data_IF_246810706623
#
_entry.id   IF_246810706623
#
_cell.length_a   1.000
_cell.length_b   1.000
_cell.length_c   1.000
_cell.angle_alpha   90.00
_cell.angle_beta   90.00
_cell.angle_gamma   90.00
#
_symmetry.space_group_name_H-M   'P 1'
#
loop_
_entity.id
_entity.type
_entity.pdbx_description
1 polymer ?
#
# COMPACT_ATOMS: atom_id res chain seq x y z
N UNK A 1 50.50 -0.11 68.21
CA UNK A 1 50.66 1.51 67.26
C UNK A 1 50.62 1.06 65.97
N UNK A 2 49.85 1.66 64.90
CA UNK A 2 49.39 1.33 63.68
C UNK A 2 49.19 2.40 63.02
N UNK A 3 50.58 2.76 62.91
CA UNK A 3 51.63 3.13 61.20
C UNK A 3 50.33 4.12 60.15
N UNK A 4 50.78 4.91 59.61
CA UNK A 4 50.91 5.58 58.91
C UNK A 4 49.70 4.94 57.29
N UNK A 5 49.13 5.75 56.89
CA UNK A 5 49.40 6.35 55.26
C UNK A 5 47.76 6.40 54.32
N UNK A 6 48.44 8.21 53.88
CA UNK A 6 48.06 8.32 52.54
C UNK A 6 46.33 8.41 52.75
N UNK A 7 46.18 9.72 52.12
CA UNK A 7 44.47 10.15 51.52
C UNK A 7 44.31 9.77 50.30
N UNK A 8 43.60 8.81 49.84
CA UNK A 8 42.88 8.63 48.68
C UNK A 8 41.69 9.75 48.04
N UNK A 9 42.00 10.31 47.10
CA UNK A 9 41.39 11.27 46.28
C UNK A 9 40.13 10.51 45.54
N UNK A 10 39.01 10.73 46.16
CA UNK A 10 37.84 10.23 45.38
C UNK A 10 37.49 10.92 44.07
N UNK A 11 38.39 10.45 42.82
CA UNK A 11 37.27 10.80 41.85
C UNK A 11 36.27 10.10 41.16
N UNK A 12 34.95 10.27 41.45
CA UNK A 12 33.81 9.72 41.05
C UNK A 12 33.70 10.25 39.56
N UNK A 13 33.71 9.21 38.55
CA UNK A 13 33.20 8.93 37.12
C UNK A 13 31.98 8.88 37.27
N UNK A 14 31.37 9.78 36.49
CA UNK A 14 30.09 9.89 35.88
C UNK A 14 29.87 9.14 34.42
N UNK A 15 29.50 7.87 34.55
CA UNK A 15 29.56 7.49 33.30
C UNK A 15 28.28 8.10 32.50
N UNK A 16 28.17 8.80 31.58
CA UNK A 16 27.04 9.66 30.61
C UNK A 16 26.74 8.17 29.80
N UNK A 17 25.53 7.41 30.29
CA UNK A 17 25.21 6.82 29.11
C UNK A 17 24.34 7.84 28.14
N UNK A 18 24.92 7.46 26.89
CA UNK A 18 24.46 7.60 25.38
C UNK A 18 23.24 7.19 25.40
N UNK A 19 22.38 7.47 25.30
CA UNK A 19 20.54 6.52 24.99
C UNK A 19 20.99 7.03 22.69
N UNK A 20 21.30 6.33 22.41
CA UNK A 20 21.67 6.58 21.09
C UNK A 20 20.24 6.45 20.41
N UNK A 21 19.70 7.51 19.04
CA UNK A 21 18.24 7.47 18.65
C UNK A 21 18.09 6.07 18.32
N UNK A 22 17.26 5.11 18.42
CA UNK A 22 16.57 3.62 17.89
C UNK A 22 16.35 4.51 16.70
N UNK A 23 17.31 4.22 15.50
CA UNK A 23 16.85 4.83 14.12
C UNK A 23 15.70 4.21 13.68
N UNK A 24 13.82 4.68 13.63
CA UNK A 24 13.28 4.35 12.44
C UNK A 24 13.45 3.77 11.36
N UNK A 25 13.85 1.95 11.15
CA UNK A 25 14.05 1.72 10.25
C UNK A 25 13.05 1.68 9.00
N UNK A 26 13.26 2.26 7.96
CA UNK A 26 11.61 2.44 7.72
C UNK A 26 11.45 1.10 6.56
N UNK A 27 9.88 0.58 7.23
CA UNK A 27 9.77 -0.81 6.80
C UNK A 27 9.31 -0.86 5.40
N UNK A 28 10.31 -2.23 4.92
CA UNK A 28 9.92 -2.32 3.53
C UNK A 28 8.12 -2.56 2.80
N UNK A 29 7.91 -2.29 1.74
CA UNK A 29 6.83 -2.39 1.55
C UNK A 29 5.91 -3.73 1.61
N UNK A 30 6.38 -5.38 1.64
CA UNK A 30 6.42 -6.60 1.94
C UNK A 30 5.92 -6.48 3.36
N UNK A 31 6.76 -5.65 4.83
CA UNK A 31 6.38 -6.03 5.56
C UNK A 31 5.39 -5.19 6.15
N UNK A 32 5.64 -3.96 5.16
CA UNK A 32 4.03 -2.91 5.60
C UNK A 32 2.66 -3.74 4.89
N UNK A 33 2.82 -4.50 3.99
CA UNK A 33 1.25 -5.19 3.82
C UNK A 33 1.53 -6.01 4.63
N UNK A 34 2.02 -7.00 5.39
CA UNK A 34 2.27 -7.93 6.38
C UNK A 34 1.28 -7.41 7.50
N UNK A 35 2.28 -6.48 8.23
CA UNK A 35 1.12 -5.68 9.01
C UNK A 35 0.73 -5.22 9.33
N UNK A 36 -0.13 -4.48 8.00
CA UNK A 36 -1.34 -3.60 7.77
C UNK A 36 -2.01 -4.37 7.43
N UNK A 37 -1.85 -5.28 6.67
CA UNK A 37 -2.69 -5.71 5.40
C UNK A 37 -2.87 -7.53 5.60
N UNK A 38 -1.87 -8.21 5.81
CA UNK A 38 -1.90 -9.42 6.27
C UNK A 38 -0.59 -10.27 5.01
N UNK A 39 -1.20 -10.33 4.17
CA UNK A 39 -0.43 -11.82 2.80
C UNK A 39 0.10 -10.91 1.97
N UNK A 40 1.38 -9.97 1.67
CA UNK A 40 1.83 -9.68 0.76
C UNK A 40 2.06 -10.20 -0.59
N UNK A 41 1.99 -11.59 -0.45
CA UNK A 41 1.93 -12.46 -2.08
C UNK A 41 1.04 -12.66 -2.42
N UNK A 42 -0.12 -12.39 -1.64
CA UNK A 42 -1.89 -12.39 -2.48
C UNK A 42 -1.51 -10.84 -2.90
N UNK A 43 -1.07 -9.75 -2.54
CA UNK A 43 -1.11 -8.08 -2.77
C UNK A 43 -0.68 -8.37 -3.84
N UNK A 44 1.13 -9.03 -4.00
CA UNK A 44 2.12 -8.68 -5.14
C UNK A 44 1.70 -9.02 -6.34
N UNK A 45 0.63 -10.21 -6.48
CA UNK A 45 0.15 -10.89 -7.55
C UNK A 45 -0.57 -9.90 -8.47
N UNK A 46 -1.75 -9.48 -7.10
CA UNK A 46 -3.01 -8.33 -7.58
C UNK A 46 -2.40 -6.87 -8.34
N UNK A 47 -1.23 -6.61 -7.62
CA UNK A 47 -0.04 -5.30 -7.96
C UNK A 47 -0.10 -5.65 -9.73
N UNK A 48 1.09 -6.76 -9.87
CA UNK A 48 1.49 -7.07 -11.17
C UNK A 48 0.76 -7.39 -12.32
N UNK A 49 -0.20 -8.13 -11.79
CA UNK A 49 -1.53 -8.17 -12.77
C UNK A 49 -1.97 -7.06 -12.81
N UNK A 50 -2.69 -5.96 -12.31
CA UNK A 50 -2.99 -4.92 -12.28
C UNK A 50 -1.85 -3.97 -13.47
N UNK A 51 -1.01 -3.75 -12.79
CA UNK A 51 0.26 -2.95 -13.88
C UNK A 51 0.32 -3.49 -15.07
N UNK A 52 0.39 -5.19 -15.68
CA UNK A 52 0.53 -5.66 -16.56
C UNK A 52 -0.60 -5.56 -17.40
N UNK A 53 -2.23 -5.23 -16.97
CA UNK A 53 -3.14 -5.44 -17.93
C UNK A 53 -3.44 -3.88 -18.40
N UNK A 54 -2.96 -3.18 -17.09
CA UNK A 54 -3.51 -1.43 -17.31
C UNK A 54 -2.11 -0.81 -18.84
N UNK A 55 -0.96 -1.33 -18.58
CA UNK A 55 0.31 -1.38 -19.78
C UNK A 55 -0.20 -1.91 -20.97
N UNK A 56 -0.98 -3.17 -21.39
CA UNK A 56 -1.05 -4.14 -22.12
C UNK A 56 -2.88 -2.92 -22.58
N UNK A 57 -3.45 -2.36 -22.20
CA UNK A 57 -4.64 -2.16 -22.67
C UNK A 57 -5.71 -3.10 -22.21
N UNK A 58 -5.46 -3.86 -21.57
CA UNK A 58 -6.75 -5.27 -21.22
C UNK A 58 -7.71 -5.26 -20.49
N UNK A 59 -8.33 -4.21 -20.83
CA UNK A 59 -10.01 -4.04 -20.30
C UNK A 59 -10.39 -5.44 -19.69
N UNK A 60 -10.71 -6.45 -19.96
CA UNK A 60 -10.93 -7.60 -19.35
C UNK A 60 -9.73 -8.18 -18.14
N UNK A 61 -8.72 -8.24 -18.35
CA UNK A 61 -7.74 -8.22 -17.12
C UNK A 61 -8.23 -7.42 -15.97
N UNK A 62 -8.16 -6.13 -16.09
CA UNK A 62 -8.34 -5.13 -15.24
C UNK A 62 -9.82 -5.55 -14.84
N UNK A 63 -10.39 -5.68 -15.39
CA UNK A 63 -12.02 -5.89 -14.92
C UNK A 63 -12.17 -7.43 -13.92
N UNK A 64 -11.02 -8.27 -13.83
CA UNK A 64 -10.94 -9.50 -13.18
C UNK A 64 -10.50 -9.16 -12.16
N UNK A 65 -9.80 -8.38 -11.42
CA UNK A 65 -9.24 -7.70 -10.05
C UNK A 65 -9.39 -6.72 -9.63
N UNK A 66 -11.00 -6.55 -10.06
CA UNK A 66 -12.05 -5.33 -9.00
C UNK A 66 -12.98 -5.95 -8.52
N UNK A 67 -13.24 -5.17 -7.54
CA UNK A 67 -14.40 -5.66 -6.53
C UNK A 67 -15.68 -5.02 -6.76
N UNK A 68 -16.52 -5.99 -7.31
CA UNK A 68 -17.70 -5.29 -7.80
C UNK A 68 -18.81 -5.54 -6.46
N UNK A 69 -19.66 -4.30 -6.42
CA UNK A 69 -20.12 -3.21 -7.87
C UNK A 69 -18.83 -1.98 -7.42
N UNK A 70 -18.42 -1.32 -8.28
CA UNK A 70 -17.70 0.06 -7.80
C UNK A 70 -18.18 1.19 -8.55
N UNK A 71 -18.20 2.46 -7.91
CA UNK A 71 -18.09 3.63 -7.93
C UNK A 71 -16.84 4.01 -8.63
N UNK A 72 -17.44 4.79 -10.02
CA UNK A 72 -16.25 5.24 -11.03
C UNK A 72 -16.36 6.28 -11.50
N UNK A 73 -15.68 7.34 -12.04
CA UNK A 73 -16.09 8.55 -13.12
C UNK A 73 -15.96 7.32 -14.42
N UNK A 74 -16.88 7.60 -15.09
CA UNK A 74 -16.81 7.32 -16.89
C UNK A 74 -16.89 8.48 -17.48
N UNK A 75 -16.17 9.07 -18.16
CA UNK A 75 -15.77 10.56 -19.00
C UNK A 75 -16.03 11.77 -17.80
N UNK A 76 -15.78 11.53 -16.81
CA UNK A 76 -16.05 12.49 -16.04
C UNK A 76 -17.52 12.49 -15.49
N UNK A 77 -18.32 11.51 -15.41
CA UNK A 77 -19.69 11.23 -14.80
C UNK A 77 -19.41 10.00 -13.67
N UNK A 78 -20.17 10.34 -12.69
CA UNK A 78 -20.21 9.13 -11.38
C UNK A 78 -21.00 8.14 -11.57
N UNK A 79 -20.46 6.83 -11.71
CA UNK A 79 -21.22 5.79 -12.12
C UNK A 79 -20.84 4.56 -11.51
N UNK A 80 -22.12 3.84 -11.62
CA UNK A 80 -21.95 2.60 -10.63
C UNK A 80 -21.73 1.38 -11.11
N UNK A 81 -20.86 0.67 -11.45
CA UNK A 81 -20.38 -1.13 -12.52
C UNK A 81 -20.74 -1.96 -11.42
N UNK A 82 -21.42 -2.85 -12.01
CA UNK A 82 -22.11 -3.98 -11.39
C UNK A 82 -21.45 -5.24 -11.89
N UNK A 83 -20.10 -5.61 -13.02
CA UNK A 83 -19.69 -6.19 -12.95
C UNK A 83 -18.90 -6.21 -14.29
N UNK A 84 -18.10 -7.69 -14.68
CA UNK A 84 -16.98 -7.32 -15.15
C UNK A 84 -16.84 -7.28 -16.72
N UNK A 85 -18.52 -7.40 -16.98
CA UNK A 85 -18.02 -7.21 -18.72
C UNK A 85 -18.96 -5.76 -18.79
N UNK A 86 -19.94 -4.85 -17.99
CA UNK A 86 -19.78 -3.86 -18.10
C UNK A 86 -18.92 -2.38 -17.25
N UNK A 87 -17.77 -2.93 -16.53
CA UNK A 87 -16.57 -2.39 -16.67
C UNK A 87 -15.77 -2.40 -17.88
N UNK A 88 -15.23 -3.23 -18.31
CA UNK A 88 -14.76 -3.42 -19.34
C UNK A 88 -15.68 -2.68 -21.03
N UNK A 89 -16.69 -2.43 -20.89
CA UNK A 89 -17.40 -1.89 -21.86
C UNK A 89 -17.16 -0.11 -21.61
N UNK A 90 -16.39 -0.13 -20.40
CA UNK A 90 -16.79 1.12 -19.84
C UNK A 90 -15.03 1.47 -20.23
N UNK A 91 -14.19 0.95 -20.06
CA UNK A 91 -12.30 0.98 -19.44
C UNK A 91 -12.28 2.00 -20.23
N UNK A 92 -12.03 3.03 -21.31
CA UNK A 92 -11.71 3.72 -21.33
C UNK A 92 -11.89 5.25 -21.15
N UNK A 93 -13.17 5.10 -20.59
CA UNK A 93 -13.76 6.53 -19.62
C UNK A 93 -13.13 6.12 -18.57
N UNK A 94 -12.95 5.02 -17.71
CA UNK A 94 -12.42 4.84 -16.44
C UNK A 94 -11.31 4.80 -16.06
N UNK A 95 -10.31 3.97 -17.34
CA UNK A 95 -8.66 4.35 -16.81
C UNK A 95 -8.38 5.53 -17.97
N UNK A 96 -8.37 6.65 -17.41
CA UNK A 96 -7.53 7.84 -17.93
C UNK A 96 -6.47 8.09 -18.23
N UNK A 97 -6.07 9.23 -19.12
CA UNK A 97 -4.52 8.80 -19.07
C UNK A 97 -3.97 9.58 -17.76
N UNK A 98 -4.51 9.85 -16.56
CA UNK A 98 -3.55 10.11 -15.25
C UNK A 98 -3.19 8.90 -14.69
N UNK A 99 -4.91 8.18 -14.54
CA UNK A 99 -5.14 7.41 -13.62
C UNK A 99 -4.23 6.01 -14.50
N UNK A 100 -4.35 5.67 -15.54
CA UNK A 100 -3.39 4.88 -15.94
C UNK A 100 -1.88 5.08 -15.49
N UNK A 101 -1.20 6.16 -15.49
CA UNK A 101 0.33 6.62 -15.33
C UNK A 101 0.68 6.44 -14.18
N UNK A 102 -0.63 6.87 -13.04
CA UNK A 102 -0.68 6.59 -11.80
C UNK A 102 -0.02 4.75 -11.33
N UNK A 103 -0.70 4.34 -12.38
CA UNK A 103 -0.76 2.84 -12.05
C UNK A 103 0.40 2.17 -12.91
N UNK A 104 0.82 2.56 -13.51
CA UNK A 104 2.31 2.09 -14.63
C UNK A 104 3.41 2.87 -14.05
N UNK A 105 3.20 3.99 -13.90
CA UNK A 105 4.93 4.35 -13.10
C UNK A 105 4.72 3.89 -11.81
N UNK A 106 4.09 3.37 -11.00
CA UNK A 106 4.31 2.93 -9.11
C UNK A 106 5.30 2.01 -9.43
N UNK A 107 6.39 2.33 -8.18
CA UNK A 107 7.20 1.31 -8.28
C UNK A 107 6.59 0.41 -7.05
N UNK A 108 6.91 -0.80 -7.07
CA UNK A 108 6.54 -1.58 -6.07
C UNK A 108 6.73 -1.39 -4.41
N UNK A 109 8.34 -0.95 -4.50
CA UNK A 109 8.98 -0.83 -3.10
C UNK A 109 8.73 0.35 -2.53
N UNK A 110 8.28 1.72 -3.59
CA UNK A 110 7.25 2.99 -3.37
C UNK A 110 6.18 3.20 -3.06
N UNK A 111 4.80 1.97 -2.71
CA UNK A 111 3.97 1.72 -2.49
C UNK A 111 3.23 2.27 -1.36
N UNK A 112 2.35 2.91 -1.12
CA UNK A 112 1.62 3.41 0.04
C UNK A 112 0.99 2.42 0.82
N UNK A 113 1.28 1.93 1.73
CA UNK A 113 0.28 0.79 2.54
C UNK A 113 0.31 1.21 3.99
N UNK A 114 -1.15 1.46 4.16
CA UNK A 114 -1.60 1.10 5.82
C UNK A 114 -3.34 0.35 5.60
N UNK A 115 -2.95 0.52 6.55
CA UNK A 115 -5.04 -0.28 6.96
C UNK A 115 -6.27 -0.23 5.87
N UNK A 116 -6.49 1.30 5.18
CA UNK A 116 -7.24 1.16 4.37
C UNK A 116 -7.03 0.36 2.73
N UNK A 117 -5.67 -0.34 2.52
CA UNK A 117 -5.40 -0.96 1.72
C UNK A 117 -4.05 -0.49 0.75
N UNK A 118 -3.56 -0.64 -0.50
CA UNK A 118 -2.09 -0.10 -0.91
C UNK A 118 -2.72 0.83 -2.16
N UNK A 119 -1.86 2.19 -1.83
CA UNK A 119 -2.43 3.32 -2.92
C UNK A 119 -1.12 3.21 -4.27
N UNK A 120 -2.07 3.60 -5.17
CA UNK A 120 -1.34 3.85 -6.18
C UNK A 120 -1.43 5.48 -6.96
N UNK A 121 -0.39 6.08 -6.90
CA UNK A 121 -0.35 7.52 -7.38
C UNK A 121 -0.48 8.36 -6.04
N UNK A 122 -1.83 9.04 -6.60
CA UNK A 122 -1.86 10.00 -4.93
C UNK A 122 -3.72 9.63 -4.96
N UNK A 123 -4.13 8.52 -4.62
CA UNK A 123 -5.24 7.97 -4.72
C UNK A 123 -5.83 7.75 -5.49
N UNK A 124 -5.52 7.35 -7.09
CA UNK A 124 -6.56 7.10 -7.78
C UNK A 124 -7.01 5.36 -8.39
N UNK A 125 -5.79 4.73 -7.55
CA UNK A 125 -6.35 3.66 -7.19
C UNK A 125 -6.22 2.59 -6.11
N UNK A 126 -6.80 2.28 -5.32
CA UNK A 126 -6.59 1.59 -4.01
C UNK A 126 -6.78 0.08 -4.50
N UNK A 127 -5.92 -0.88 -4.26
CA UNK A 127 -6.14 -2.54 -3.83
C UNK A 127 -6.20 -2.58 -1.83
N UNK A 128 -7.56 -3.32 -1.85
CA UNK A 128 -7.33 -4.26 -0.47
C UNK A 128 -8.47 -5.64 -0.27
N UNK A 129 -8.05 -6.55 0.35
CA UNK A 129 -8.89 -7.64 1.00
C UNK A 129 -9.98 -7.83 1.03
N UNK A 130 -10.56 -8.79 0.45
CA UNK A 130 -12.48 -8.90 0.31
C UNK A 130 -12.67 -10.14 1.21
N UNK A 131 -12.87 -9.94 1.99
CA UNK A 131 -12.82 -11.44 2.92
C UNK A 131 -14.07 -12.29 2.60
N UNK A 132 -14.02 -13.47 2.69
CA UNK A 132 -14.49 -14.29 2.28
C UNK A 132 -15.45 -14.66 3.62
N UNK A 133 -15.39 -14.32 4.78
CA UNK A 133 -16.21 -14.23 6.60
C UNK A 133 -15.55 -13.65 7.34
N UNK A 134 -16.02 -13.04 8.28
CA UNK A 134 -15.87 -12.29 9.46
C UNK A 134 -14.59 -12.51 10.36
N UNK A 135 -13.86 -13.97 9.88
CA UNK A 135 -12.61 -14.44 10.46
C UNK A 135 -11.61 -13.29 9.63
N UNK A 136 -11.84 -13.19 8.28
CA UNK A 136 -10.73 -13.03 7.73
C UNK A 136 -9.53 -13.66 7.28
N UNK A 137 -9.71 -15.03 7.30
CA UNK A 137 -8.44 -16.13 7.60
C UNK A 137 -8.22 -16.58 5.95
N UNK A 138 -9.20 -16.13 4.97
CA UNK A 138 -9.11 -16.37 3.63
C UNK A 138 -10.22 -14.75 3.23
N UNK A 139 -9.24 -14.05 1.80
CA UNK A 139 -9.55 -12.88 1.38
C UNK A 139 -9.34 -13.13 0.19
N UNK A 140 -9.60 -12.37 -0.68
CA UNK A 140 -9.21 -12.40 -2.15
C UNK A 140 -8.55 -10.70 -2.15
N UNK A 141 -7.21 -10.23 -2.61
CA UNK A 141 -6.91 -8.77 -3.13
C UNK A 141 -7.81 -8.23 -3.91
N UNK A 142 -8.30 -7.18 -3.90
CA UNK A 142 -9.12 -6.46 -5.37
C UNK A 142 -8.70 -4.95 -5.18
N UNK A 143 -8.95 -4.38 -6.49
CA UNK A 143 -8.84 -3.30 -6.83
C UNK A 143 -10.53 -2.71 -6.10
N UNK A 144 -10.47 -1.73 -5.31
CA UNK A 144 -11.51 -1.12 -4.30
C UNK A 144 -12.11 -0.13 -4.84
N UNK A 145 -10.78 0.84 -5.29
CA UNK A 145 -11.56 2.37 -5.59
C UNK A 145 -10.47 2.52 -7.11
N UNK A 146 -11.52 3.20 -7.80
CA UNK A 146 -10.65 4.11 -8.99
C UNK A 146 -11.33 5.60 -9.46
N UNK A 147 -10.27 6.60 -9.19
CA UNK A 147 -11.09 7.58 -9.16
C UNK A 147 -10.10 8.48 -9.74
N UNK A 148 -9.99 9.65 -9.75
CA UNK A 148 -9.07 10.61 -10.58
C UNK A 148 -8.11 11.27 -9.17
N UNK A 149 -7.23 11.62 -9.52
CA UNK A 149 -6.13 12.04 -8.79
C UNK A 149 -6.58 13.50 -8.05
N UNK A 150 -6.26 14.57 -7.24
CA UNK A 150 -6.55 15.26 -6.74
C UNK A 150 -6.36 16.61 -7.64
N UNK A 151 -7.08 17.04 -8.51
CA UNK A 151 -7.01 17.85 -9.83
C UNK A 151 -5.60 18.99 -9.49
N UNK A 152 -4.81 18.77 -10.64
CA UNK A 152 -3.61 20.03 -10.30
C UNK A 152 -3.70 21.24 -11.88
#
# INVERSE_FOLDING_TARGET
MLNSMRHVLLATSVALVWAAPAGAQSETTNQAIDQQLGDHTKYEAVIKALQTAVAAHDAAGVAELVSYPIGVSVNGKETHIRSAKAFAEHYDGIFTPSITKAVTDQKYEDLFVNYKGIMFGDGQVWINGICHDNACKEFDAKVVTIQEGPGK
#
